data_IF_573525555021
#
_entry.id   IF_573525555021
#
_cell.length_a   1.000
_cell.length_b   1.000
_cell.length_c   1.000
_cell.angle_alpha   90.00
_cell.angle_beta   90.00
_cell.angle_gamma   90.00
#
_symmetry.space_group_name_H-M   'P 1'
#
loop_
_entity.id
_entity.type
_entity.pdbx_description
1 polymer ?
#
# COMPACT_ATOMS: atom_id res chain seq x y z
N UNK A 1 -79.95 22.04 2.04
CA UNK A 1 -78.96 22.99 1.32
C UNK A 1 -77.76 22.65 2.22
N UNK A 2 -76.42 22.00 1.49
CA UNK A 2 -75.79 21.11 1.98
C UNK A 2 -74.32 22.33 2.44
N UNK A 3 -73.55 21.85 3.70
CA UNK A 3 -72.31 22.54 3.83
C UNK A 3 -71.36 21.83 3.43
N UNK A 4 -70.46 23.10 2.74
CA UNK A 4 -69.15 22.08 2.27
C UNK A 4 -68.00 22.57 3.23
N UNK A 5 -66.76 21.26 3.44
CA UNK A 5 -65.98 22.23 4.48
C UNK A 5 -64.66 22.24 3.26
N UNK A 6 -63.61 23.78 3.61
CA UNK A 6 -62.79 24.14 3.02
C UNK A 6 -61.70 23.14 3.01
N UNK A 7 -60.43 23.11 2.47
CA UNK A 7 -59.63 22.63 1.97
C UNK A 7 -58.78 23.82 2.26
N UNK A 8 -57.90 22.44 3.51
CA UNK A 8 -56.70 22.74 4.61
C UNK A 8 -55.09 22.10 3.55
N UNK A 9 -54.79 23.02 2.79
CA UNK A 9 -53.46 23.17 2.10
C UNK A 9 -52.10 23.11 3.27
N UNK A 10 -51.77 21.94 3.43
CA UNK A 10 -50.46 21.68 3.92
C UNK A 10 -49.20 22.63 3.53
N UNK A 11 -47.75 23.05 3.84
CA UNK A 11 -46.95 23.51 3.19
C UNK A 11 -45.95 22.52 2.99
N UNK A 12 -45.70 22.34 1.68
CA UNK A 12 -44.79 22.03 1.23
C UNK A 12 -43.45 21.65 1.87
N UNK A 13 -42.73 20.99 2.49
CA UNK A 13 -41.72 20.52 3.27
C UNK A 13 -40.64 20.36 1.87
N UNK A 14 -39.88 21.70 1.97
CA UNK A 14 -38.81 21.84 0.98
C UNK A 14 -37.74 20.25 1.77
N UNK A 15 -37.42 19.45 1.50
CA UNK A 15 -36.12 18.57 1.40
C UNK A 15 -35.16 19.24 1.20
N UNK A 16 -34.42 19.79 2.30
CA UNK A 16 -32.74 20.42 1.83
C UNK A 16 -31.96 18.84 2.15
N UNK A 17 -31.67 18.54 0.72
CA UNK A 17 -30.34 17.29 1.16
C UNK A 17 -29.15 18.43 1.34
N UNK A 18 -28.71 18.09 2.64
CA UNK A 18 -27.66 18.00 3.21
C UNK A 18 -26.61 17.25 2.17
N UNK A 19 -26.64 17.68 1.53
CA UNK A 19 -25.03 17.58 0.29
C UNK A 19 -23.79 17.64 1.11
N UNK A 20 -23.68 16.91 2.16
CA UNK A 20 -22.20 16.80 3.77
C UNK A 20 -21.46 16.12 2.32
N UNK A 21 -20.26 17.87 2.18
CA UNK A 21 -19.13 17.39 1.44
C UNK A 21 -18.19 16.35 2.21
N UNK A 22 -18.45 14.99 1.15
CA UNK A 22 -18.02 14.13 1.42
C UNK A 22 -16.59 13.59 1.50
N UNK A 23 -15.87 13.49 2.72
CA UNK A 23 -14.46 13.90 2.89
C UNK A 23 -14.10 13.00 1.86
N UNK A 24 -13.06 13.42 1.06
CA UNK A 24 -12.15 12.54 -0.17
C UNK A 24 -11.57 11.26 0.68
N UNK A 25 -12.02 9.64 0.09
CA UNK A 25 -12.00 8.68 0.80
C UNK A 25 -10.15 8.77 0.81
N UNK A 26 -9.70 7.99 1.84
CA UNK A 26 -7.84 8.09 1.94
C UNK A 26 -7.58 6.69 2.53
N UNK A 27 -6.26 6.51 1.45
CA UNK A 27 -5.57 5.00 1.83
C UNK A 27 -4.55 5.37 2.46
N UNK A 28 -3.90 4.74 4.19
CA UNK A 28 -2.46 4.79 4.26
C UNK A 28 -2.10 3.26 3.66
N UNK A 29 -1.45 3.25 2.75
CA UNK A 29 -0.30 1.89 2.61
C UNK A 29 0.61 1.42 2.64
N UNK A 30 1.01 1.09 3.68
CA UNK A 30 2.28 0.68 4.33
C UNK A 30 2.76 -0.44 4.16
N UNK A 31 3.80 -0.74 4.14
CA UNK A 31 5.26 -1.86 3.08
C UNK A 31 6.40 -1.77 3.52
N UNK A 32 6.64 -3.21 2.84
CA UNK A 32 8.65 -2.96 2.35
C UNK A 32 8.80 -3.42 1.31
N UNK A 33 9.58 -2.87 1.02
CA UNK A 33 10.08 -3.25 -0.71
C UNK A 33 10.77 -4.85 -0.58
N UNK A 34 11.13 -5.10 0.50
CA UNK A 34 11.87 -6.77 0.22
C UNK A 34 10.38 -7.90 0.72
N UNK A 35 9.03 -7.24 0.65
CA UNK A 35 8.05 -8.01 0.64
C UNK A 35 7.37 -8.47 -0.49
N UNK A 36 7.32 -9.79 -0.88
CA UNK A 36 6.63 -10.77 -2.29
C UNK A 36 5.51 -10.17 -2.05
N UNK A 37 4.90 -9.94 -0.95
CA UNK A 37 3.73 -9.67 -1.31
C UNK A 37 3.23 -8.11 -1.63
N UNK A 38 4.09 -7.28 -1.57
CA UNK A 38 4.06 -5.57 -1.50
C UNK A 38 4.70 -6.14 -3.52
N UNK A 39 5.65 -6.55 -3.67
CA UNK A 39 5.38 -6.73 -5.16
C UNK A 39 4.61 -7.09 -5.89
N UNK A 40 3.64 -8.35 -5.76
CA UNK A 40 2.22 -9.15 -5.63
C UNK A 40 1.37 -7.96 -6.23
N UNK A 41 1.05 -6.94 -5.02
CA UNK A 41 0.17 -6.25 -5.11
C UNK A 41 0.32 -5.11 -6.66
N UNK A 42 1.59 -5.05 -6.90
CA UNK A 42 2.34 -4.45 -7.95
C UNK A 42 0.66 -2.74 -8.41
N UNK A 43 0.52 -2.36 -8.94
CA UNK A 43 -0.27 -0.97 -9.27
C UNK A 43 -1.44 -0.88 -9.08
N UNK A 44 -2.28 -2.14 -8.37
CA UNK A 44 -3.77 -2.34 -7.92
C UNK A 44 -3.95 -1.29 -6.49
N UNK A 45 -3.24 -1.12 -6.02
CA UNK A 45 -3.63 0.07 -5.00
C UNK A 45 -4.03 1.16 -5.24
N UNK A 46 -2.81 1.49 -6.53
CA UNK A 46 -3.50 3.24 -7.02
C UNK A 46 -4.35 3.06 -7.88
N UNK A 47 -4.47 1.88 -8.64
CA UNK A 47 -5.71 1.54 -9.68
C UNK A 47 -7.19 2.13 -9.04
N UNK A 48 -7.19 1.44 -7.63
CA UNK A 48 -8.50 1.26 -6.55
C UNK A 48 -8.61 2.50 -6.20
N UNK A 49 -7.63 3.40 -5.83
CA UNK A 49 -7.35 4.46 -5.30
C UNK A 49 -8.18 5.57 -6.14
N UNK A 50 -8.04 5.19 -7.50
CA UNK A 50 -7.81 6.25 -8.80
C UNK A 50 -9.68 5.87 -8.91
N UNK A 51 -9.87 4.48 -8.98
CA UNK A 51 -11.21 3.70 -9.65
C UNK A 51 -12.10 5.07 -8.76
N UNK A 52 -11.84 4.71 -7.52
CA UNK A 52 -13.02 5.42 -6.12
C UNK A 52 -12.45 7.09 -5.79
N UNK A 53 -12.12 7.08 -6.86
CA UNK A 53 -11.11 8.89 -6.46
C UNK A 53 -10.67 9.42 -5.01
N UNK A 54 -9.97 8.03 -4.69
CA UNK A 54 -9.46 8.19 -3.42
C UNK A 54 -7.87 8.56 -3.66
N UNK A 55 -7.50 9.00 -2.66
CA UNK A 55 -5.90 9.49 -2.26
C UNK A 55 -5.27 8.17 -1.64
N UNK A 56 -4.15 8.26 -1.58
CA UNK A 56 -3.29 7.18 -1.14
C UNK A 56 -2.10 8.00 -0.96
N UNK A 57 -1.48 7.21 0.70
CA UNK A 57 -0.27 7.63 1.14
C UNK A 57 0.87 6.58 1.09
N UNK A 58 1.89 6.38 0.32
CA UNK A 58 2.93 5.56 0.42
C UNK A 58 3.46 5.41 1.38
N UNK A 59 3.49 4.46 2.48
CA UNK A 59 4.63 4.26 3.65
C UNK A 59 5.45 2.79 4.06
N UNK A 60 6.32 2.99 2.84
CA UNK A 60 7.30 2.41 3.36
C UNK A 60 7.64 2.23 4.64
N UNK A 61 8.02 0.75 5.52
CA UNK A 61 8.69 0.14 6.85
C UNK A 61 10.16 -0.39 7.00
N UNK A 62 10.11 -0.58 8.00
CA UNK A 62 11.12 -1.13 8.63
C UNK A 62 10.49 -2.66 8.91
N UNK A 63 10.11 -3.54 8.10
CA UNK A 63 9.50 -5.17 8.41
C UNK A 63 9.97 -5.28 9.57
N UNK A 64 11.15 -5.96 9.58
CA UNK A 64 12.01 -7.03 10.89
C UNK A 64 11.21 -5.98 12.05
N UNK A 65 11.62 -4.58 12.22
CA UNK A 65 11.07 -4.02 13.54
C UNK A 65 9.99 -3.88 13.86
N UNK A 66 9.19 -4.02 12.66
CA UNK A 66 7.16 -4.38 13.13
C UNK A 66 7.27 -5.37 13.45
N UNK A 67 7.67 -6.53 12.95
CA UNK A 67 7.80 -7.69 13.57
C UNK A 67 7.90 -7.96 14.66
N UNK A 68 9.06 -7.40 15.25
CA UNK A 68 9.51 -7.55 16.49
C UNK A 68 8.22 -6.94 17.46
N UNK A 69 8.05 -5.74 16.96
CA UNK A 69 7.04 -5.40 18.19
C UNK A 69 5.48 -5.28 18.27
N UNK A 70 5.02 -6.25 17.22
CA UNK A 70 3.79 -6.44 17.05
C UNK A 70 3.77 -7.91 17.46
N UNK A 71 4.44 -8.98 17.43
CA UNK A 71 4.26 -10.04 18.01
C UNK A 71 4.51 -10.77 16.33
N UNK A 72 4.94 -10.52 15.35
CA UNK A 72 5.40 -11.36 13.91
C UNK A 72 6.71 -12.13 14.14
N UNK A 73 6.74 -13.28 13.20
CA UNK A 73 7.52 -13.90 13.24
C UNK A 73 8.73 -13.57 11.94
N UNK A 74 9.92 -13.07 11.88
CA UNK A 74 10.65 -13.34 10.41
C UNK A 74 10.52 -14.71 9.69
N UNK A 75 10.09 -14.48 8.59
CA UNK A 75 10.17 -15.77 7.93
C UNK A 75 11.28 -16.85 8.02
N UNK A 76 12.64 -17.24 8.47
CA UNK A 76 12.98 -17.70 8.55
C UNK A 76 13.14 -18.21 9.73
N UNK A 77 12.60 -17.93 11.08
CA UNK A 77 12.42 -17.99 11.86
C UNK A 77 10.52 -19.02 12.18
N UNK A 78 10.06 -19.05 11.20
CA UNK A 78 9.20 -19.68 11.28
C UNK A 78 8.86 -21.07 11.07
N UNK A 79 8.15 -21.81 11.61
CA UNK A 79 7.76 -23.31 11.83
C UNK A 79 7.97 -23.93 10.29
N UNK A 80 8.52 -25.01 9.80
CA UNK A 80 8.72 -25.44 8.57
C UNK A 80 7.67 -25.46 7.63
N UNK A 81 6.42 -25.81 8.04
CA UNK A 81 5.19 -26.06 7.76
C UNK A 81 4.56 -24.39 7.38
N UNK A 82 4.92 -23.71 7.78
CA UNK A 82 4.36 -22.00 7.26
C UNK A 82 5.41 -21.59 5.88
N UNK A 83 6.97 -21.89 5.87
CA UNK A 83 7.58 -21.66 5.66
C UNK A 83 7.52 -22.34 3.78
N UNK A 84 7.37 -23.69 3.46
CA UNK A 84 6.98 -24.58 3.01
C UNK A 84 5.42 -23.75 2.20
N UNK A 85 4.54 -23.43 2.97
CA UNK A 85 3.32 -23.11 2.75
C UNK A 85 3.62 -21.76 1.93
N UNK A 86 4.21 -20.86 2.17
CA UNK A 86 4.74 -19.64 1.71
C UNK A 86 5.29 -19.89 0.23
N UNK A 87 6.15 -20.75 0.10
CA UNK A 87 6.47 -20.93 -1.12
C UNK A 87 5.45 -21.09 -2.02
N UNK A 88 4.64 -22.17 -1.43
CA UNK A 88 3.52 -22.52 -2.76
C UNK A 88 2.38 -21.48 -2.95
N UNK A 89 2.66 -21.00 -1.84
CA UNK A 89 1.28 -19.56 -1.63
C UNK A 89 2.43 -18.66 -3.07
N UNK A 90 3.34 -17.94 -2.68
CA UNK A 90 3.65 -17.11 -3.77
C UNK A 90 4.06 -17.64 -4.74
N UNK A 91 4.05 -18.86 -5.33
CA UNK A 91 3.85 -19.58 -6.69
C UNK A 91 2.28 -19.50 -6.99
N UNK A 92 1.48 -19.81 -6.39
CA UNK A 92 -0.12 -19.78 -6.85
C UNK A 92 -0.31 -18.54 -7.30
N UNK A 93 0.09 -17.45 -6.29
CA UNK A 93 -0.06 -15.52 -6.40
C UNK A 93 0.55 -15.64 -7.58
N UNK A 94 2.03 -15.53 -7.92
CA UNK A 94 3.06 -15.09 -8.96
C UNK A 94 1.87 -15.97 -10.55
N UNK A 95 1.30 -17.17 -10.45
CA UNK A 95 0.85 -17.30 -11.69
C UNK A 95 -0.78 -16.82 -11.72
N UNK A 96 -1.22 -17.00 -11.20
CA UNK A 96 -2.68 -16.01 -11.42
C UNK A 96 -2.63 -14.65 -11.01
N UNK A 97 -1.86 -14.30 -11.00
CA UNK A 97 -1.48 -12.37 -11.25
C UNK A 97 -0.86 -12.37 -12.69
N UNK A 98 0.09 -13.36 -12.93
CA UNK A 98 1.03 -13.08 -14.35
C UNK A 98 2.24 -12.75 -14.14
N UNK A 99 2.37 -12.27 -12.93
CA UNK A 99 3.57 -11.56 -12.43
C UNK A 99 5.15 -12.36 -11.97
N UNK A 100 5.95 -12.07 -12.58
CA UNK A 100 7.32 -13.82 -12.42
C UNK A 100 7.76 -13.19 -11.22
N UNK A 101 8.18 -14.59 -10.49
CA UNK A 101 8.62 -14.17 -9.26
C UNK A 101 9.37 -15.11 -8.87
N UNK A 102 10.89 -15.37 -8.77
CA UNK A 102 11.38 -16.42 -8.32
C UNK A 102 11.17 -16.96 -6.35
N UNK A 103 10.96 -17.72 -6.19
CA UNK A 103 10.43 -18.16 -5.09
C UNK A 103 11.97 -18.23 -4.11
N UNK A 104 12.69 -18.08 -4.62
CA UNK A 104 13.75 -17.46 -3.43
C UNK A 104 14.98 -16.75 -4.07
N UNK A 105 14.70 -15.70 -4.44
CA UNK A 105 15.82 -14.81 -5.00
C UNK A 105 17.35 -14.62 -4.20
N UNK A 106 18.34 -14.60 -5.25
CA UNK A 106 19.57 -14.44 -4.91
C UNK A 106 19.95 -13.16 -3.69
N UNK A 107 19.19 -12.12 -3.71
CA UNK A 107 19.53 -10.84 -2.92
C UNK A 107 18.72 -11.34 -1.62
N UNK A 108 17.78 -11.81 -1.52
CA UNK A 108 16.73 -12.03 -0.37
C UNK A 108 17.05 -12.86 0.72
N UNK A 109 16.92 -12.07 2.06
CA UNK A 109 16.40 -10.86 2.09
C UNK A 109 17.72 -10.27 2.10
N UNK A 110 17.72 -8.74 1.15
CA UNK A 110 18.66 -7.93 1.38
C UNK A 110 17.93 -6.20 2.27
N UNK A 111 18.81 -5.09 2.36
CA UNK A 111 18.94 -4.01 3.43
C UNK A 111 17.32 -3.17 2.61
N UNK A 112 16.21 -2.74 2.54
CA UNK A 112 15.12 -1.96 2.18
C UNK A 112 15.43 -0.70 2.09
N UNK A 113 16.18 -0.29 2.97
CA UNK A 113 16.10 1.21 3.26
C UNK A 113 16.44 2.09 2.04
N UNK A 114 17.02 1.65 1.40
CA UNK A 114 17.68 2.50 0.32
C UNK A 114 16.68 2.67 -0.63
N UNK A 115 15.94 1.83 -1.23
CA UNK A 115 14.52 1.79 -1.97
C UNK A 115 13.05 2.26 -1.56
N UNK A 116 13.20 2.50 -0.09
CA UNK A 116 12.36 2.94 0.65
C UNK A 116 12.63 4.46 0.78
N UNK A 117 13.61 4.94 1.23
CA UNK A 117 14.17 6.19 0.98
C UNK A 117 13.96 6.68 -0.13
N UNK A 118 14.04 6.12 -1.58
CA UNK A 118 13.87 6.80 -2.38
C UNK A 118 12.53 6.95 -2.94
N UNK A 119 11.85 5.95 -2.40
CA UNK A 119 10.43 5.87 -2.51
C UNK A 119 9.75 7.36 -1.76
N UNK A 120 10.35 7.70 -0.46
CA UNK A 120 9.77 8.75 0.22
C UNK A 120 10.36 10.30 -0.96
N UNK A 121 11.38 9.83 -0.71
CA UNK A 121 12.32 11.32 -2.01
C UNK A 121 10.91 11.51 -2.98
N UNK A 122 10.69 10.29 -3.52
CA UNK A 122 9.88 10.57 -4.60
C UNK A 122 8.37 10.96 -4.69
N UNK A 123 7.73 10.16 -3.55
CA UNK A 123 6.58 11.14 -2.90
C UNK A 123 6.59 12.09 -2.75
N UNK A 124 7.34 12.61 -2.06
CA UNK A 124 7.22 14.20 -1.27
C UNK A 124 7.64 15.32 -3.05
N UNK A 125 8.02 14.41 -4.47
CA UNK A 125 7.50 15.80 -5.14
C UNK A 125 6.47 15.93 -5.89
N UNK A 126 4.88 15.18 -4.78
CA UNK A 126 3.62 15.00 -5.86
C UNK A 126 3.38 14.01 -6.41
N UNK A 127 4.45 13.50 -6.84
CA UNK A 127 3.81 12.06 -8.14
C UNK A 127 3.65 11.26 -7.57
N UNK A 128 2.80 10.41 -8.41
CA UNK A 128 2.21 9.00 -7.82
C UNK A 128 3.23 7.93 -8.01
N UNK A 129 3.96 7.31 -6.81
CA UNK A 129 5.18 6.16 -6.75
C UNK A 129 4.78 4.50 -7.20
N UNK A 130 3.64 4.77 -7.81
CA UNK A 130 3.35 3.03 -7.75
C UNK A 130 3.83 2.29 -8.91
N UNK A 131 4.63 2.74 -9.53
CA UNK A 131 5.23 2.02 -10.63
C UNK A 131 6.43 1.99 -9.79
N UNK A 132 7.30 2.60 -9.18
CA UNK A 132 8.31 2.74 -9.01
C UNK A 132 8.62 1.61 -7.16
N UNK A 133 6.97 1.75 -6.74
CA UNK A 133 7.29 0.23 -5.73
C UNK A 133 6.96 -0.96 -6.22
N UNK A 134 6.37 -1.30 -7.41
CA UNK A 134 6.17 -2.30 -8.13
C UNK A 134 7.62 -2.33 -8.90
N UNK A 135 8.37 -1.79 -9.38
CA UNK A 135 9.77 -1.54 -10.34
C UNK A 135 11.16 -2.00 -8.98
N UNK A 136 10.89 -1.58 -7.39
CA UNK A 136 11.89 -2.29 -6.45
C UNK A 136 11.39 -3.69 -6.31
N UNK A 137 10.32 -4.28 -6.26
CA UNK A 137 9.16 -5.30 -6.26
C UNK A 137 10.17 -6.44 -6.97
N UNK A 138 9.90 -5.71 -8.38
CA UNK A 138 10.30 -6.61 -9.59
C UNK A 138 11.87 -6.90 -9.43
N UNK A 139 12.63 -5.72 -9.20
CA UNK A 139 14.50 -5.61 -9.07
C UNK A 139 14.55 -7.12 -8.22
N UNK A 140 14.07 -6.92 -7.49
CA UNK A 140 14.64 -8.05 -6.02
C UNK A 140 13.98 -9.40 -6.05
N UNK A 141 12.33 -9.66 -7.03
CA UNK A 141 12.01 -10.96 -7.05
C UNK A 141 11.52 -11.75 -7.89
N UNK A 142 11.87 -10.95 -9.15
CA UNK A 142 11.66 -11.10 -10.27
C UNK A 142 13.40 -11.02 -11.36
N UNK A 143 14.11 -9.87 -11.13
CA UNK A 143 15.01 -9.83 -11.74
C UNK A 143 16.45 -10.16 -11.01
N UNK A 144 16.28 -10.97 -10.23
CA UNK A 144 17.55 -11.22 -9.15
C UNK A 144 18.72 -9.89 -9.13
N UNK A 145 18.40 -8.70 -8.37
CA UNK A 145 18.98 -7.09 -8.19
C UNK A 145 18.50 -7.16 -6.75
N UNK A 146 19.43 -6.32 -6.53
CA UNK A 146 19.60 -5.70 -5.00
C UNK A 146 19.68 -4.61 -4.94
N UNK A 147 18.10 -4.79 -4.30
CA UNK A 147 17.70 -3.17 -4.05
C UNK A 147 18.29 -2.36 -2.91
N UNK A 148 19.66 -2.76 -2.13
CA UNK A 148 19.74 -1.90 -0.82
C UNK A 148 21.32 -1.60 -2.33
N UNK A 149 21.58 -1.36 -3.55
CA UNK A 149 22.78 -0.99 -4.27
C UNK A 149 21.96 0.24 -4.89
N UNK A 150 23.14 1.17 -4.68
CA UNK A 150 22.65 2.58 -5.23
C UNK A 150 22.49 2.74 -7.07
N UNK A 151 23.04 1.77 -7.73
CA UNK A 151 22.91 1.60 -9.27
C UNK A 151 21.69 1.29 -9.39
N UNK A 152 21.20 0.10 -8.60
CA UNK A 152 20.09 -0.36 -8.78
C UNK A 152 18.67 0.44 -8.28
N UNK A 153 18.95 1.08 -7.55
CA UNK A 153 17.89 2.18 -7.00
C UNK A 153 18.07 3.78 -7.91
N UNK A 154 19.04 3.83 -8.45
CA UNK A 154 19.17 4.76 -9.55
C UNK A 154 18.42 4.52 -10.94
N UNK A 155 18.77 3.28 -11.59
CA UNK A 155 18.24 2.53 -12.52
C UNK A 155 16.69 2.38 -12.47
N UNK A 156 16.02 1.62 -10.97
CA UNK A 156 14.90 1.91 -10.91
C UNK A 156 13.85 3.59 -10.92
N UNK A 157 14.38 4.34 -10.68
CA UNK A 157 14.66 5.69 -10.45
C UNK A 157 13.98 6.10 -11.70
N UNK A 158 15.03 5.99 -12.34
CA UNK A 158 15.15 6.29 -13.90
C UNK A 158 13.99 5.63 -15.08
N UNK A 159 13.63 4.07 -14.77
CA UNK A 159 13.02 3.51 -15.59
C UNK A 159 11.23 4.23 -15.39
N UNK A 160 11.42 4.74 -13.71
CA UNK A 160 9.98 5.27 -13.50
C UNK A 160 9.70 6.95 -13.93
N UNK A 161 10.61 7.59 -14.44
CA UNK A 161 10.32 9.04 -15.11
C UNK A 161 10.86 9.73 -13.87
N UNK A 162 11.81 9.21 -12.93
CA UNK A 162 12.05 10.16 -11.48
C UNK A 162 13.70 10.28 -11.98
N UNK A 163 13.90 11.71 -11.45
CA UNK A 163 15.02 11.90 -11.34
C UNK A 163 15.91 10.59 -10.68
N UNK A 164 17.58 10.51 -10.96
CA UNK A 164 17.90 9.29 -10.07
C UNK A 164 18.84 9.76 -9.35
N UNK A 165 19.19 11.64 -8.64
CA UNK A 165 19.84 12.10 -7.96
C UNK A 165 18.67 11.94 -6.37
N UNK A 166 17.14 11.72 -6.74
CA UNK A 166 16.46 11.24 -5.41
C UNK A 166 16.79 10.52 -4.58
N UNK A 167 17.42 9.52 -4.85
CA UNK A 167 18.73 8.66 -4.23
C UNK A 167 19.09 9.05 -3.24
N UNK A 168 20.03 10.39 -3.15
CA UNK A 168 20.86 10.86 -2.35
C UNK A 168 20.18 12.17 -1.89
N UNK A 169 19.41 12.81 -2.43
CA UNK A 169 18.22 13.99 -1.82
C UNK A 169 17.56 13.66 -0.62
N UNK A 170 17.25 14.63 -0.27
CA UNK A 170 16.96 14.61 1.31
C UNK A 170 16.60 13.45 2.16
N UNK A 171 17.89 12.93 2.12
CA UNK A 171 18.27 11.39 2.84
C UNK A 171 18.06 11.43 4.19
N UNK A 172 18.16 12.61 4.84
CA UNK A 172 18.39 12.45 6.30
C UNK A 172 16.70 12.38 6.42
N UNK A 173 15.78 13.51 5.75
CA UNK A 173 14.07 13.74 6.08
C UNK A 173 13.63 11.99 5.54
N UNK A 174 13.97 11.48 4.56
CA UNK A 174 13.47 10.17 4.06
C UNK A 174 13.67 9.09 5.30
N UNK A 175 14.94 9.17 5.84
CA UNK A 175 15.16 8.47 6.85
C UNK A 175 14.28 8.46 8.24
N UNK A 176 13.97 9.94 9.05
CA UNK A 176 13.22 10.47 9.53
C UNK A 176 11.92 9.78 9.43
N UNK A 177 11.22 9.86 8.20
CA UNK A 177 10.10 9.64 7.35
C UNK A 177 9.66 7.88 7.51
N UNK A 178 10.79 7.17 6.96
CA UNK A 178 10.59 5.95 6.93
C UNK A 178 10.71 5.53 8.79
N UNK A 179 11.03 5.86 9.73
CA UNK A 179 11.39 5.12 10.97
C UNK A 179 9.81 5.80 11.76
N UNK A 180 9.11 7.47 11.41
CA UNK A 180 7.97 7.40 11.44
C UNK A 180 6.88 6.74 10.76
N UNK A 181 7.23 6.03 9.92
CA UNK A 181 5.86 5.49 8.91
C UNK A 181 5.97 3.84 9.93
N UNK A 182 6.95 3.57 10.63
CA UNK A 182 6.52 2.45 11.51
C UNK A 182 6.13 2.71 12.62
N UNK A 183 6.49 3.62 13.24
CA UNK A 183 5.63 4.05 14.81
C UNK A 183 3.98 4.18 14.15
N UNK A 184 3.79 5.07 13.55
CA UNK A 184 2.16 5.11 12.60
C UNK A 184 1.78 3.89 12.10
N UNK A 185 2.30 2.69 12.10
CA UNK A 185 1.94 1.47 11.29
C UNK A 185 1.39 0.32 12.63
N UNK A 186 2.57 0.83 14.04
CA UNK A 186 2.14 0.43 14.98
C UNK A 186 1.23 0.86 15.91
N UNK A 187 1.09 2.33 15.68
CA UNK A 187 -0.09 2.57 16.47
C UNK A 187 -1.49 2.67 15.73
N UNK A 188 -1.45 2.42 14.38
CA UNK A 188 -2.62 2.17 13.62
C UNK A 188 -3.12 0.67 13.69
N UNK A 189 -2.18 -0.10 13.94
CA UNK A 189 -2.42 -1.72 14.47
C UNK A 189 -1.79 -2.08 13.06
N UNK A 190 -1.05 -1.95 12.39
CA UNK A 190 -0.50 -3.08 10.70
C UNK A 190 0.55 -3.61 11.83
N UNK A 191 0.50 -5.11 11.52
CA UNK A 191 1.68 -5.92 11.60
C UNK A 191 2.46 -6.84 10.95
N UNK A 192 1.81 -6.73 9.48
CA UNK A 192 2.72 -7.21 8.65
C UNK A 192 2.31 -6.03 7.26
N UNK A 193 2.71 -6.71 6.32
CA UNK A 193 2.75 -5.81 4.93
C UNK A 193 3.10 -6.85 3.31
N UNK A 194 2.21 -6.34 2.46
CA UNK A 194 1.19 -4.76 2.47
C UNK A 194 0.10 -5.07 3.44
N UNK A 195 0.14 -3.81 3.94
CA UNK A 195 -1.43 -3.59 4.97
C UNK A 195 -1.89 -2.49 4.39
N UNK A 196 -3.23 -1.85 4.10
CA UNK A 196 -3.89 -0.74 3.76
C UNK A 196 -5.02 -0.31 4.76
N UNK A 197 -4.43 1.21 5.21
CA UNK A 197 -5.63 1.61 6.64
C UNK A 197 -6.61 2.64 5.66
N UNK A 198 -7.65 2.81 6.00
CA UNK A 198 -8.30 3.79 4.97
C UNK A 198 -8.94 4.57 5.99
N UNK A 199 -9.18 5.77 6.10
CA UNK A 199 -9.59 7.24 6.98
C UNK A 199 -10.66 6.77 7.92
N UNK A 200 -11.66 5.84 7.78
CA UNK A 200 -12.60 5.49 8.20
C UNK A 200 -12.09 3.88 9.56
N UNK A 201 -10.65 4.01 9.78
CA UNK A 201 -10.07 3.25 10.22
C UNK A 201 -10.26 1.69 9.93
N UNK A 202 -10.88 1.11 8.77
CA UNK A 202 -10.80 -0.17 8.18
C UNK A 202 -9.55 -0.86 7.66
N UNK A 203 -9.12 -1.91 8.19
CA UNK A 203 -7.89 -2.88 7.63
C UNK A 203 -7.36 -3.57 7.37
N UNK A 204 -6.51 -3.54 5.56
CA UNK A 204 -6.78 -4.92 4.86
C UNK A 204 -5.38 -5.21 4.93
N UNK A 205 -5.00 -6.52 5.33
CA UNK A 205 -3.52 -6.81 5.29
C UNK A 205 -3.33 -7.86 4.56
N UNK A 206 -2.49 -7.88 3.44
CA UNK A 206 -2.24 -9.17 2.66
C UNK A 206 -2.81 -7.96 1.03
N UNK A 207 -2.24 -8.26 0.05
CA UNK A 207 -2.34 -8.00 -1.71
C UNK A 207 -3.51 -9.06 -1.83
N UNK A 208 -3.83 -10.01 -1.27
CA UNK A 208 -5.35 -10.66 -1.41
C UNK A 208 -6.42 -10.52 -1.06
N UNK A 209 -6.13 -9.41 -0.19
CA UNK A 209 -7.14 -8.57 0.34
C UNK A 209 -7.68 -6.86 -0.66
N UNK A 210 -7.21 -6.72 -1.42
CA UNK A 210 -7.24 -5.86 -2.53
C UNK A 210 -8.15 -5.66 -3.03
N UNK A 211 -9.22 -6.92 -3.38
CA UNK A 211 -10.73 -6.83 -3.81
C UNK A 211 -10.95 -6.71 -2.91
N UNK A 212 -11.16 -6.82 -1.38
CA UNK A 212 -11.95 -6.73 -0.11
C UNK A 212 -11.56 -5.12 0.12
N UNK A 213 -10.83 -4.16 -0.18
CA UNK A 213 -10.70 -3.03 -0.13
C UNK A 213 -10.93 -2.24 -1.20
N UNK A 214 -11.41 -2.81 -2.92
CA UNK A 214 -12.07 -2.32 -3.77
C UNK A 214 -13.95 -2.25 -3.60
N UNK A 215 -14.04 -3.29 -2.64
CA UNK A 215 -15.45 -3.76 -2.38
C UNK A 215 -15.89 -2.26 -1.18
N UNK A 216 -15.02 -2.45 -0.26
CA UNK A 216 -15.28 -1.17 0.90
C UNK A 216 -15.37 0.13 0.05
N UNK A 217 -14.68 0.26 -0.55
CA UNK A 217 -14.37 1.55 -1.34
C UNK A 217 -15.65 1.99 -2.22
N UNK A 218 -16.67 0.68 -2.47
CA UNK A 218 -17.42 1.15 -3.04
C UNK A 218 -18.79 0.81 -2.46
N UNK A 219 -18.06 0.95 -0.95
CA UNK A 219 -19.53 0.78 0.32
C UNK A 219 -20.68 -1.07 -0.28
N UNK A 220 -20.10 -1.72 -0.95
CA UNK A 220 -20.60 -3.20 -1.43
C UNK A 220 -20.00 -4.34 -0.39
N UNK A 221 -19.43 -3.61 0.53
CA UNK A 221 -19.16 -4.70 1.86
C UNK A 221 -19.92 -4.61 3.03
#
# INVERSE_FOLDING_TARGET
MALTPGSTSLPFRKEFSAQRSRKMPHIDYYFATLSPFTYLSGTRPAEIAQKHGATITYKPLDIMALFGRTGGTPPKDRHPNRQEYRLQDMARRSKGLGMPLNLKPMFWPTNGAPSAYAIIAAQNTGADVAELVKAFGAACWAEERDISQDDVVRDCLEKCGFDPALADKDMLTSAETFGKNLEDAINAGAFGAPFFITDTDERFWGEDRIDDLDAYLSGTL
#
